data_IF_081178147942
#
_entry.id   IF_081178147942
#
_cell.length_a   1.000
_cell.length_b   1.000
_cell.length_c   1.000
_cell.angle_alpha   90.00
_cell.angle_beta   90.00
_cell.angle_gamma   90.00
#
_symmetry.space_group_name_H-M   'P 1'
#
loop_
_entity.id
_entity.type
_entity.pdbx_description
1 polymer ?
#
# COMPACT_ATOMS: atom_id res chain seq x y z
N UNK A 1 -13.31 -14.84 36.62
CA UNK A 1 -13.08 -15.58 35.19
C UNK A 1 -12.19 -15.15 34.09
N UNK A 2 -11.15 -14.41 34.36
CA UNK A 2 -9.44 -14.53 33.58
C UNK A 2 -8.82 -15.51 34.07
N UNK A 3 -8.32 -16.24 35.38
CA UNK A 3 -7.46 -17.41 35.87
C UNK A 3 -7.37 -18.47 34.74
N UNK A 4 -8.28 -19.06 34.18
CA UNK A 4 -8.01 -19.92 33.44
C UNK A 4 -7.64 -19.61 32.08
N UNK A 5 -7.86 -18.55 30.94
CA UNK A 5 -7.47 -17.72 30.32
C UNK A 5 -5.50 -17.64 30.54
N UNK A 6 -5.55 -17.19 31.38
CA UNK A 6 -3.84 -16.94 32.31
C UNK A 6 -3.10 -18.02 32.32
N UNK A 7 -3.90 -19.49 32.62
CA UNK A 7 -3.28 -20.80 32.90
C UNK A 7 -3.17 -21.28 31.71
N UNK A 8 -3.69 -21.02 30.47
CA UNK A 8 -3.39 -21.57 29.56
C UNK A 8 -2.64 -21.01 28.46
N UNK A 9 -2.25 -19.50 28.93
CA UNK A 9 -1.38 -18.93 28.19
C UNK A 9 0.13 -18.67 28.85
N UNK A 10 -0.01 -18.83 29.69
CA UNK A 10 1.28 -19.74 30.78
C UNK A 10 2.07 -20.96 30.40
N UNK A 11 1.12 -21.79 30.42
CA UNK A 11 0.80 -23.50 30.40
C UNK A 11 2.02 -23.58 28.92
N UNK A 12 1.43 -22.30 27.83
CA UNK A 12 1.82 -22.47 26.75
C UNK A 12 3.11 -21.50 25.74
N UNK A 13 3.89 -20.69 27.16
CA UNK A 13 4.69 -19.95 27.04
C UNK A 13 5.39 -20.30 26.01
N UNK A 14 6.10 -20.97 25.98
CA UNK A 14 7.36 -22.12 25.41
C UNK A 14 6.78 -21.73 23.31
N UNK A 15 5.58 -21.83 23.58
CA UNK A 15 4.91 -21.67 21.56
C UNK A 15 5.07 -20.33 21.19
N UNK A 16 4.73 -19.30 21.91
CA UNK A 16 4.91 -17.94 21.54
C UNK A 16 5.78 -16.80 21.90
N UNK A 17 6.86 -17.49 22.94
CA UNK A 17 7.63 -16.82 23.59
C UNK A 17 9.03 -16.22 22.46
N UNK A 18 9.38 -17.34 21.56
CA UNK A 18 10.37 -16.33 20.81
C UNK A 18 9.29 -15.19 19.71
N UNK A 19 8.76 -16.05 19.58
CA UNK A 19 7.46 -14.79 18.35
C UNK A 19 7.40 -13.55 19.22
N UNK A 20 7.44 -13.07 20.57
CA UNK A 20 7.28 -11.96 21.68
C UNK A 20 8.42 -11.37 21.82
N UNK A 21 9.74 -12.46 21.81
CA UNK A 21 11.10 -11.86 21.85
C UNK A 21 11.59 -11.26 20.31
N UNK A 22 11.04 -11.96 19.22
CA UNK A 22 11.47 -11.76 17.95
C UNK A 22 10.62 -9.91 17.31
N UNK A 23 9.14 -10.13 17.47
CA UNK A 23 8.90 -8.81 17.31
C UNK A 23 9.20 -7.29 18.56
N UNK A 24 9.58 -7.89 19.86
CA UNK A 24 10.08 -6.85 20.39
C UNK A 24 11.60 -6.55 20.23
N UNK A 25 12.33 -7.26 19.97
CA UNK A 25 13.55 -7.04 19.58
C UNK A 25 13.38 -5.91 18.20
N UNK A 26 12.23 -6.20 17.00
CA UNK A 26 12.22 -5.54 15.98
C UNK A 26 11.71 -4.45 16.33
N UNK A 27 10.83 -3.96 17.53
CA UNK A 27 9.66 -2.83 17.50
C UNK A 27 11.21 -1.76 18.57
N UNK A 28 11.94 -2.61 19.09
CA UNK A 28 13.00 -1.63 20.19
C UNK A 28 14.25 -0.88 19.33
N UNK A 29 14.05 -1.57 17.53
CA UNK A 29 15.48 -1.23 17.13
C UNK A 29 14.07 -0.31 15.49
N UNK A 30 13.47 0.55 16.43
CA UNK A 30 12.60 1.51 14.95
C UNK A 30 13.06 2.54 15.84
N UNK A 31 13.75 3.55 15.12
CA UNK A 31 14.01 5.01 16.16
C UNK A 31 12.59 5.89 15.47
N UNK A 32 11.90 5.46 14.29
CA UNK A 32 10.96 6.60 14.35
C UNK A 32 9.60 5.52 14.23
N UNK A 33 8.59 5.75 15.63
CA UNK A 33 7.87 4.58 15.39
C UNK A 33 6.72 5.43 15.13
N UNK A 34 6.26 6.54 14.86
CA UNK A 34 5.09 7.06 13.81
C UNK A 34 5.60 6.69 12.93
N UNK A 35 6.67 7.04 12.04
CA UNK A 35 7.12 6.55 10.63
C UNK A 35 6.59 4.97 10.66
N UNK A 36 7.22 3.95 11.20
CA UNK A 36 6.79 2.88 10.79
C UNK A 36 5.57 2.24 11.11
N UNK A 37 4.51 2.79 11.99
CA UNK A 37 3.28 2.70 12.00
C UNK A 37 2.54 3.45 10.58
N UNK A 38 2.65 4.22 10.49
CA UNK A 38 2.23 5.06 9.24
C UNK A 38 2.88 4.11 7.84
N UNK A 39 3.58 3.31 7.86
CA UNK A 39 4.25 3.02 6.65
C UNK A 39 3.84 1.37 6.44
N UNK A 40 3.37 0.86 7.93
CA UNK A 40 3.13 -0.10 8.03
C UNK A 40 1.72 -0.68 7.41
N UNK A 41 0.87 0.68 8.06
CA UNK A 41 -0.63 0.16 8.18
C UNK A 41 -1.28 1.89 7.60
N UNK A 42 -0.75 2.53 7.42
CA UNK A 42 -1.29 4.01 7.38
C UNK A 42 -1.86 4.57 7.68
N UNK A 43 -1.66 4.50 9.47
CA UNK A 43 -2.65 5.32 10.35
C UNK A 43 -1.55 6.51 11.00
N UNK A 44 -1.80 7.24 10.24
CA UNK A 44 -1.17 8.76 11.03
C UNK A 44 -0.99 9.21 12.73
N UNK A 45 -0.24 9.00 13.55
CA UNK A 45 -0.10 9.05 14.87
C UNK A 45 0.29 10.72 14.63
N UNK A 46 0.25 11.44 15.97
CA UNK A 46 0.56 12.80 16.41
C UNK A 46 1.93 12.77 16.47
N UNK A 47 3.14 13.44 15.77
CA UNK A 47 4.13 13.40 16.00
C UNK A 47 4.48 13.82 17.69
N UNK A 48 3.96 14.71 18.47
CA UNK A 48 4.29 14.62 19.77
C UNK A 48 4.02 13.52 21.00
N UNK A 49 3.43 12.29 20.54
CA UNK A 49 2.84 11.82 21.51
C UNK A 49 4.01 10.63 21.95
N UNK A 50 4.22 10.22 23.26
CA UNK A 50 4.86 9.28 23.53
C UNK A 50 4.45 7.95 24.15
N UNK A 51 4.93 7.30 23.18
CA UNK A 51 4.48 5.59 23.29
C UNK A 51 4.71 4.73 24.84
N UNK A 52 4.17 3.92 24.99
CA UNK A 52 4.87 2.62 26.18
C UNK A 52 4.42 1.46 24.95
N UNK A 53 5.40 0.43 24.53
CA UNK A 53 4.85 -0.46 23.72
C UNK A 53 4.82 -1.47 24.32
N UNK A 54 3.94 -2.63 23.82
CA UNK A 54 3.66 -3.64 24.67
C UNK A 54 3.69 -4.95 23.38
N UNK A 55 3.60 -6.19 23.60
CA UNK A 55 3.57 -7.13 22.49
C UNK A 55 2.27 -7.71 22.99
N UNK A 56 1.27 -8.13 22.08
CA UNK A 56 0.51 -8.90 22.70
C UNK A 56 0.03 -10.25 21.95
N UNK A 57 -0.17 -11.32 22.46
CA UNK A 57 -0.40 -13.07 22.42
C UNK A 57 -1.73 -13.06 22.14
N UNK A 58 -2.65 -12.23 23.35
CA UNK A 58 -4.18 -12.22 22.98
C UNK A 58 -4.80 -11.30 22.24
N UNK A 59 -4.54 -10.65 21.64
CA UNK A 59 -4.80 -9.97 20.00
C UNK A 59 -4.12 -9.96 19.09
N UNK A 60 -3.56 -11.25 18.43
CA UNK A 60 -2.14 -11.35 17.39
C UNK A 60 -2.49 -10.39 16.26
N UNK A 61 -3.04 -10.01 15.70
CA UNK A 61 -3.66 -9.48 14.61
C UNK A 61 -4.28 -8.20 14.40
N UNK A 62 -3.92 -7.46 15.87
CA UNK A 62 -4.18 -6.16 15.75
C UNK A 62 -3.26 -5.53 16.72
N UNK A 63 -3.67 -3.92 16.10
CA UNK A 63 -2.57 -2.82 16.57
C UNK A 63 -3.38 -2.16 17.53
N UNK A 64 -3.18 -2.02 18.78
CA UNK A 64 -4.27 -1.18 19.45
C UNK A 64 -3.55 0.08 20.05
N UNK A 65 -4.37 1.03 20.23
CA UNK A 65 -3.99 2.58 20.86
C UNK A 65 -5.06 2.76 21.70
N UNK A 66 -4.20 3.25 23.32
CA UNK A 66 -4.86 3.24 23.87
C UNK A 66 -4.44 4.34 24.48
N UNK A 67 -4.99 5.57 24.29
CA UNK A 67 -5.17 7.20 24.50
C UNK A 67 -5.03 7.35 25.82
N UNK A 68 -4.57 7.14 26.99
CA UNK A 68 -5.19 7.29 28.73
C UNK A 68 -4.77 8.49 28.58
N UNK A 69 -5.54 9.47 29.59
CA UNK A 69 -5.62 11.03 30.01
C UNK A 69 -4.11 11.34 30.61
N UNK A 70 -3.17 10.46 30.53
CA UNK A 70 -1.38 10.73 31.03
C UNK A 70 -0.77 10.56 29.87
N UNK A 71 0.68 11.28 29.84
CA UNK A 71 1.63 11.65 29.34
C UNK A 71 2.08 11.09 28.50
N UNK A 72 1.55 9.84 28.35
CA UNK A 72 1.91 8.27 27.53
C UNK A 72 1.02 7.65 27.11
N UNK A 73 0.69 7.62 25.88
CA UNK A 73 -0.26 6.39 25.09
C UNK A 73 0.12 4.85 25.14
N UNK A 74 -0.87 3.77 25.68
CA UNK A 74 0.02 2.55 25.06
C UNK A 74 -0.18 2.12 23.57
N UNK A 75 0.73 1.76 23.01
CA UNK A 75 0.82 1.15 21.31
C UNK A 75 0.80 -0.25 21.89
N UNK A 76 -0.07 -0.90 21.41
CA UNK A 76 -0.09 -2.65 21.31
C UNK A 76 -0.59 -3.34 20.24
N UNK A 77 1.14 -4.35 19.97
CA UNK A 77 1.21 -4.84 18.77
C UNK A 77 0.80 -6.23 18.83
N UNK A 78 0.15 -6.96 18.11
CA UNK A 78 -0.34 -8.12 18.44
C UNK A 78 0.89 -8.58 17.33
N UNK A 79 1.55 -9.96 18.34
CA UNK A 79 2.32 -11.02 17.50
C UNK A 79 2.71 -11.39 16.09
N UNK A 80 1.52 -11.02 15.32
CA UNK A 80 1.15 -11.63 13.62
C UNK A 80 0.52 -10.01 13.12
N UNK A 81 0.72 -9.10 13.81
CA UNK A 81 -0.10 -8.02 13.12
C UNK A 81 0.81 -7.22 12.24
N UNK A 82 2.64 -6.85 11.93
CA UNK A 82 3.13 -6.70 11.80
C UNK A 82 3.30 -7.76 10.10
N UNK A 83 3.11 -8.87 10.59
CA UNK A 83 3.39 -10.15 9.43
C UNK A 83 1.97 -9.92 8.44
N UNK A 84 0.94 -9.90 9.36
CA UNK A 84 -0.61 -9.38 8.63
C UNK A 84 -0.73 -8.33 7.88
N UNK A 85 0.05 -6.63 8.29
CA UNK A 85 -0.15 -6.02 7.87
C UNK A 85 0.85 -5.53 6.38
N UNK A 86 2.22 -6.18 6.50
CA UNK A 86 3.20 -6.67 5.21
C UNK A 86 2.40 -7.41 4.40
N UNK A 87 1.93 -8.53 4.38
CA UNK A 87 0.68 -9.23 3.56
C UNK A 87 -0.35 -8.53 3.08
N UNK A 88 -0.85 -7.90 3.57
CA UNK A 88 -1.70 -7.20 3.06
C UNK A 88 -1.67 -6.08 2.00
N UNK A 89 -0.60 -5.36 2.62
CA UNK A 89 0.10 -4.13 1.87
C UNK A 89 0.66 -5.26 0.36
N UNK A 90 1.67 -6.02 0.27
CA UNK A 90 2.17 -6.57 -0.46
C UNK A 90 1.04 -7.01 -1.37
N UNK A 91 -0.20 -7.42 -1.20
CA UNK A 91 -1.66 -8.17 -1.55
C UNK A 91 -2.14 -6.74 -2.68
N UNK A 92 -2.00 -5.91 -1.90
CA UNK A 92 -2.87 -4.33 -2.24
C UNK A 92 -1.86 -4.07 -3.41
N UNK A 93 -0.66 -3.94 -3.34
CA UNK A 93 0.66 -3.45 -3.68
C UNK A 93 0.85 -4.07 -5.43
N UNK A 94 0.53 -5.39 -5.11
CA UNK A 94 0.36 -6.68 -6.47
C UNK A 94 -0.74 -6.12 -7.10
N UNK A 95 -1.72 -6.57 -6.82
CA UNK A 95 -3.20 -6.12 -7.80
C UNK A 95 -3.09 -4.19 -8.05
N UNK A 96 -2.58 -3.09 -7.50
CA UNK A 96 -2.21 -2.02 -8.32
C UNK A 96 -1.47 -2.05 -9.15
N UNK A 97 -0.21 -2.85 -8.88
CA UNK A 97 0.75 -2.87 -9.85
C UNK A 97 0.35 -3.59 -11.08
N UNK A 98 -0.21 -4.43 -11.08
CA UNK A 98 -1.21 -5.60 -12.31
C UNK A 98 -1.80 -4.71 -12.91
N UNK A 99 -3.05 -3.65 -11.97
CA UNK A 99 -3.37 -3.15 -12.67
C UNK A 99 -2.95 -1.85 -13.58
N UNK A 100 -1.99 -1.36 -12.99
CA UNK A 100 -1.10 -0.48 -13.55
C UNK A 100 -0.47 -0.79 -15.38
N UNK A 101 -0.20 -2.04 -15.40
CA UNK A 101 0.19 -2.82 -16.00
C UNK A 101 -0.52 -3.05 -17.35
N UNK A 102 -1.89 -3.48 -16.75
CA UNK A 102 -3.31 -3.75 -17.65
C UNK A 102 -3.49 -2.40 -18.23
N UNK A 103 -3.62 -1.46 -17.68
CA UNK A 103 -3.80 0.03 -18.27
C UNK A 103 -2.63 0.41 -19.36
N UNK A 104 -1.46 -0.58 -19.19
CA UNK A 104 -0.48 -0.27 -20.39
C UNK A 104 -0.62 -0.58 -21.64
N UNK A 105 -0.66 -2.03 -21.25
CA UNK A 105 -1.05 -2.71 -22.49
C UNK A 105 -2.13 -2.15 -23.44
N UNK A 106 -2.74 -1.93 -23.53
CA UNK A 106 -3.40 -1.10 -24.41
C UNK A 106 -2.17 -0.32 -25.49
N UNK A 107 -2.45 -0.33 -27.12
CA UNK A 107 -1.42 -0.03 -27.84
C UNK A 107 -2.25 1.65 -27.53
N UNK A 108 -3.18 1.98 -28.03
CA UNK A 108 -3.81 3.38 -28.00
C UNK A 108 -3.26 4.29 -26.87
N UNK A 109 -3.74 3.48 -25.67
CA UNK A 109 -2.89 4.28 -24.30
C UNK A 109 -1.44 4.70 -24.24
N UNK A 110 -0.72 3.77 -24.45
CA UNK A 110 0.89 3.54 -24.82
C UNK A 110 1.14 4.55 -25.40
N UNK A 111 0.45 4.71 -26.69
CA UNK A 111 0.72 6.03 -27.78
C UNK A 111 0.56 7.25 -27.16
N UNK A 112 -0.80 7.41 -26.69
CA UNK A 112 -1.05 8.69 -26.26
C UNK A 112 -0.19 9.46 -24.90
N UNK A 113 0.03 8.08 -24.09
CA UNK A 113 1.41 8.34 -23.13
C UNK A 113 2.30 8.79 -23.39
N UNK A 114 2.86 7.99 -24.63
CA UNK A 114 4.34 8.58 -25.20
C UNK A 114 4.07 9.73 -25.89
N UNK A 115 3.13 10.08 -26.58
CA UNK A 115 2.30 11.41 -27.51
C UNK A 115 2.41 12.64 -25.96
N UNK A 116 1.92 12.15 -25.06
CA UNK A 116 2.32 13.64 -23.77
C UNK A 116 3.52 13.43 -23.24
N UNK A 117 4.73 12.53 -23.00
CA UNK A 117 5.68 12.59 -22.58
C UNK A 117 6.52 14.01 -23.75
N UNK A 118 6.30 13.82 -25.23
CA UNK A 118 6.74 14.22 -25.57
C UNK A 118 6.41 15.91 -25.41
N UNK A 119 5.40 16.36 -24.32
CA UNK A 119 4.72 17.92 -24.34
C UNK A 119 3.56 17.77 -23.72
N UNK A 120 3.06 18.27 -23.03
CA UNK A 120 1.71 18.80 -22.71
C UNK A 120 1.03 19.25 -23.92
N UNK A 121 -0.32 18.23 -23.92
CA UNK A 121 -1.25 18.49 -25.38
C UNK A 121 -2.56 18.34 -24.98
N UNK A 122 -3.57 19.09 -25.08
CA UNK A 122 -4.94 18.70 -25.14
C UNK A 122 -5.41 18.12 -26.17
N UNK A 123 -6.97 17.54 -25.69
CA UNK A 123 -7.84 16.47 -26.62
C UNK A 123 -7.44 16.72 -27.68
N UNK A 124 -7.83 17.31 -28.03
CA UNK A 124 -8.32 17.62 -29.52
C UNK A 124 -6.75 17.49 -30.27
N UNK A 125 -5.61 18.12 -29.97
CA UNK A 125 -4.32 17.76 -30.49
C UNK A 125 -4.08 16.57 -30.23
N UNK A 126 -4.04 15.97 -29.28
CA UNK A 126 -4.51 14.28 -29.05
C UNK A 126 -5.43 13.39 -29.98
N UNK A 127 -6.14 13.62 -30.16
CA UNK A 127 -7.20 13.36 -31.22
C UNK A 127 -6.94 13.19 -32.91
N UNK A 128 -6.05 14.58 -33.08
CA UNK A 128 -6.04 14.98 -34.36
C UNK A 128 -4.55 14.34 -34.85
N UNK A 129 -3.07 13.89 -33.82
CA UNK A 129 -1.86 13.17 -33.78
C UNK A 129 -2.40 11.56 -34.11
N UNK A 130 -3.77 11.42 -33.57
CA UNK A 130 -3.74 9.85 -33.26
C UNK A 130 -4.76 9.17 -34.73
N UNK A 131 -5.03 10.23 -34.98
CA UNK A 131 -6.06 9.82 -36.16
C UNK A 131 -7.44 9.28 -35.55
N UNK A 132 -7.81 9.33 -34.09
CA UNK A 132 -8.71 9.41 -33.60
C UNK A 132 -10.20 10.06 -33.19
N UNK A 133 -11.06 9.80 -32.34
CA UNK A 133 -12.15 10.62 -31.92
C UNK A 133 -12.05 11.54 -31.01
N UNK A 134 -12.22 12.71 -30.74
CA UNK A 134 -11.97 12.83 -29.06
C UNK A 134 -12.89 12.61 -28.12
N UNK A 135 -13.46 11.56 -28.51
CA UNK A 135 -14.30 10.86 -26.94
C UNK A 135 -13.37 9.31 -26.77
N UNK A 136 -12.80 8.87 -27.74
CA UNK A 136 -11.81 7.71 -28.03
C UNK A 136 -10.46 8.58 -26.96
N UNK A 137 -9.97 9.32 -27.35
CA UNK A 137 -8.83 10.17 -26.48
C UNK A 137 -9.63 10.50 -24.80
N UNK A 138 -10.67 10.93 -24.59
CA UNK A 138 -11.29 11.02 -23.45
C UNK A 138 -10.81 9.72 -22.59
N UNK A 139 -11.68 8.89 -23.30
CA UNK A 139 -11.56 7.52 -22.64
C UNK A 139 -10.13 6.86 -22.25
N UNK A 140 -9.26 6.95 -23.29
CA UNK A 140 -7.83 6.57 -23.00
C UNK A 140 -6.80 7.76 -22.14
N UNK A 141 -6.90 8.43 -21.92
CA UNK A 141 -6.47 9.52 -21.10
C UNK A 141 -6.91 9.34 -19.22
N UNK A 142 -8.54 9.35 -19.75
CA UNK A 142 -8.86 9.34 -18.04
C UNK A 142 -8.46 7.84 -17.48
N UNK A 143 -8.50 6.84 -18.41
CA UNK A 143 -7.94 5.22 -18.24
C UNK A 143 -6.56 5.72 -17.54
N UNK A 144 -5.56 6.74 -18.08
CA UNK A 144 -4.74 7.04 -18.00
C UNK A 144 -4.69 7.99 -16.15
N UNK A 145 -5.32 8.90 -16.20
CA UNK A 145 -6.07 9.36 -14.69
C UNK A 145 -5.73 8.78 -13.81
N UNK A 146 -6.93 7.51 -14.39
CA UNK A 146 -7.20 6.34 -12.84
C UNK A 146 -5.76 5.89 -12.26
N UNK A 147 -5.03 5.09 -13.58
CA UNK A 147 -3.48 4.51 -12.71
C UNK A 147 -2.77 5.94 -12.10
N UNK A 148 -3.19 6.99 -12.39
CA UNK A 148 -1.93 8.33 -12.30
C UNK A 148 -0.82 8.46 -13.12
N UNK A 149 -1.00 7.87 -14.55
CA UNK A 149 0.38 8.28 -15.14
C UNK A 149 0.17 9.69 -16.01
N UNK A 150 -0.67 10.18 -15.82
CA UNK A 150 -1.57 11.35 -16.60
C UNK A 150 -1.85 12.29 -15.36
N UNK A 151 -1.71 13.37 -15.27
CA UNK A 151 -2.68 14.54 -14.90
C UNK A 151 -3.06 15.43 -15.95
N UNK A 152 -3.99 16.65 -15.65
CA UNK A 152 -4.81 17.17 -15.94
C UNK A 152 -3.94 18.93 -15.48
N UNK A 153 -4.13 19.42 -16.26
CA UNK A 153 -3.95 21.17 -15.80
C UNK A 153 -4.86 22.21 -16.94
N UNK A 154 -5.52 23.09 -15.93
CA UNK A 154 -5.96 24.02 -16.76
C UNK A 154 -5.19 25.02 -17.41
N UNK A 155 -4.95 25.63 -18.17
CA UNK A 155 -3.91 26.75 -18.89
C UNK A 155 -5.02 27.44 -19.37
N UNK A 156 -5.53 28.57 -19.94
CA UNK A 156 -6.00 29.46 -20.56
C UNK A 156 -7.59 29.01 -21.17
N UNK A 157 -8.33 28.17 -20.13
CA UNK A 157 -9.42 27.56 -20.50
C UNK A 157 -9.68 26.16 -21.20
N UNK A 158 -8.29 25.71 -21.58
CA UNK A 158 -8.22 24.35 -22.14
C UNK A 158 -7.18 23.36 -20.66
N UNK A 159 -7.90 22.23 -21.07
CA UNK A 159 -7.06 20.87 -20.27
C UNK A 159 -6.36 20.69 -21.06
N UNK A 160 -4.99 20.38 -20.70
CA UNK A 160 -3.52 20.36 -20.61
C UNK A 160 -3.41 18.85 -20.58
N UNK A 161 -2.85 17.59 -20.66
CA UNK A 161 -2.49 16.50 -20.09
C UNK A 161 -1.12 16.66 -19.93
N UNK A 162 -0.39 16.05 -19.00
CA UNK A 162 1.02 16.01 -18.39
C UNK A 162 1.09 14.93 -17.73
N UNK A 163 2.46 14.31 -18.64
CA UNK A 163 2.95 12.39 -17.31
C UNK A 163 3.19 13.20 -16.04
N UNK A 164 2.90 11.88 -15.23
CA UNK A 164 3.29 11.75 -13.69
C UNK A 164 4.68 10.79 -13.61
N UNK A 165 5.80 11.31 -14.26
CA UNK A 165 7.19 10.31 -14.28
C UNK A 165 7.43 9.75 -12.71
N UNK A 166 7.33 10.52 -12.02
CA UNK A 166 6.94 10.19 -10.87
C UNK A 166 6.15 9.04 -10.58
N UNK A 167 4.98 8.75 -10.73
CA UNK A 167 4.74 7.82 -10.49
C UNK A 167 4.48 6.39 -11.27
N UNK A 168 5.13 7.24 -12.79
CA UNK A 168 5.35 5.77 -13.78
C UNK A 168 6.92 4.96 -12.98
N UNK A 169 7.72 6.10 -12.56
CA UNK A 169 8.71 4.73 -11.77
C UNK A 169 8.88 4.49 -10.50
N UNK A 170 7.35 5.06 -9.40
CA UNK A 170 7.41 4.41 -8.92
C UNK A 170 6.22 3.00 -8.70
N UNK A 171 5.48 3.07 -9.97
CA UNK A 171 5.04 1.61 -10.30
C UNK A 171 6.14 0.77 -10.54
N UNK A 172 7.24 1.17 -11.39
CA UNK A 172 8.04 0.25 -12.18
C UNK A 172 8.65 -0.20 -11.36
N UNK A 173 9.45 0.74 -10.17
CA UNK A 173 10.38 0.22 -8.55
C UNK A 173 9.29 -0.72 -7.81
N UNK A 174 8.27 -0.67 -7.78
CA UNK A 174 7.49 -1.65 -6.84
C UNK A 174 7.31 -2.97 -7.44
N UNK A 175 7.22 -2.93 -9.08
CA UNK A 175 7.18 -4.17 -9.46
C UNK A 175 8.50 -4.49 -9.33
N UNK A 176 9.40 -4.33 -9.49
CA UNK A 176 10.80 -4.45 -9.71
C UNK A 176 11.16 -5.53 -8.29
N UNK A 177 10.53 -4.77 -7.16
CA UNK A 177 10.90 -5.36 -5.62
C UNK A 177 10.22 -6.53 -5.63
N UNK A 178 8.47 -6.36 -6.23
CA UNK A 178 7.97 -7.87 -6.08
C UNK A 178 8.64 -8.91 -6.62
N UNK A 179 9.37 -8.51 -7.36
CA UNK A 179 9.77 -9.86 -8.37
C UNK A 179 11.57 -10.32 -8.01
N UNK A 180 11.76 -8.93 -7.03
CA UNK A 180 12.78 -9.74 -5.93
C UNK A 180 12.37 -10.69 -4.66
N UNK A 181 11.25 -10.54 -4.32
CA UNK A 181 10.54 -11.26 -3.06
C UNK A 181 10.37 -12.72 -3.44
N UNK A 182 10.52 -13.38 -2.19
CA UNK A 182 10.09 -14.71 -1.94
C UNK A 182 9.00 -14.97 -3.37
N UNK A 183 8.29 -15.89 -4.23
CA UNK A 183 6.77 -16.02 -4.31
C UNK A 183 6.23 -16.57 -3.40
N UNK A 184 5.23 -15.83 -2.48
CA UNK A 184 4.48 -17.06 -1.83
C UNK A 184 2.88 -17.44 -2.94
N UNK A 185 2.64 -18.49 -2.73
CA UNK A 185 1.36 -18.80 -3.37
C UNK A 185 0.41 -18.51 -2.73
N UNK A 186 -0.43 -18.03 -3.89
CA UNK A 186 -2.10 -17.49 -3.47
C UNK A 186 -2.69 -18.68 -3.26
N UNK A 187 -3.37 -19.11 -1.88
CA UNK A 187 -4.18 -20.18 -1.15
C UNK A 187 -5.62 -19.61 -2.31
N UNK A 188 -5.84 -20.19 -3.49
CA UNK A 188 -7.42 -19.59 -4.39
C UNK A 188 -7.96 -21.08 -4.56
N UNK A 189 -7.25 -22.09 -3.78
CA UNK A 189 -8.04 -23.46 -4.04
C UNK A 189 -8.64 -24.00 -2.45
N UNK A 190 -9.10 -23.24 -1.61
CA UNK A 190 -9.69 -23.89 -0.78
C UNK A 190 -11.17 -23.43 -0.46
N UNK A 191 -11.88 -22.52 -1.57
CA UNK A 191 -13.59 -22.50 -1.80
C UNK A 191 -14.40 -23.12 -3.00
N UNK A 192 -13.95 -24.08 -3.28
CA UNK A 192 -14.43 -25.27 -4.59
C UNK A 192 -14.57 -26.57 -4.03
N UNK A 193 -14.65 -26.59 -2.54
CA UNK A 193 -14.89 -27.95 -2.14
C UNK A 193 -15.77 -27.93 -1.47
N UNK A 194 -16.55 -27.76 -1.06
CA UNK A 194 -18.00 -27.86 0.19
C UNK A 194 -19.21 -27.39 -0.70
#
# INVERSE_FOLDING_TARGET
MLRPIVDIIVANESIYAPAVTAIGEKLEAVDDMVGYVKDLCGLVLPSSMNFQIYVSVLSPNTLTINDRLCPTSDLIFGICFADLAEMLRNRYDNARIISSFKALADETRFDVLHCICAGPRFGLELANIMGVTASAVSYHVNKLIEHGFVESTLIKGKVYFKPRMDNIEKVWNSFMEVLKSPYVPHDSDNEKHN
#
